data_IF_112357741891
#
_entry.id   IF_112357741891
#
_cell.length_a   1.000
_cell.length_b   1.000
_cell.length_c   1.000
_cell.angle_alpha   90.00
_cell.angle_beta   90.00
_cell.angle_gamma   90.00
#
_symmetry.space_group_name_H-M   'P 1'
#
loop_
_entity.id
_entity.type
_entity.pdbx_description
1 polymer ?
#
# COMPACT_ATOMS: atom_id res chain seq x y z
N UNK A 1 3.63 -0.69 9.19
CA UNK A 1 4.51 0.39 9.77
C UNK A 1 6.02 -0.01 9.18
N UNK A 2 6.56 -1.26 9.21
CA UNK A 2 7.79 -1.06 8.72
C UNK A 2 7.76 -1.02 7.51
N UNK A 3 6.53 -0.42 6.96
CA UNK A 3 6.46 0.17 4.88
C UNK A 3 7.67 1.22 5.28
N UNK A 4 7.46 1.91 6.06
CA UNK A 4 8.57 2.87 6.31
C UNK A 4 9.92 3.07 5.60
N UNK A 5 10.81 1.71 5.72
CA UNK A 5 11.90 1.42 5.93
C UNK A 5 12.13 1.02 4.49
N UNK A 6 10.76 0.88 3.58
CA UNK A 6 11.07 0.27 2.25
C UNK A 6 10.82 1.89 1.29
N UNK A 7 10.54 2.24 1.83
CA UNK A 7 10.30 4.10 1.06
C UNK A 7 10.84 4.27 0.16
N UNK A 8 12.09 4.03 0.17
CA UNK A 8 13.06 4.63 -0.55
C UNK A 8 13.10 3.63 -2.03
N UNK A 9 12.98 2.51 -1.39
CA UNK A 9 12.48 1.07 -2.74
C UNK A 9 11.24 1.51 -3.71
N UNK A 10 10.39 2.09 -2.74
CA UNK A 10 9.19 2.02 -3.71
C UNK A 10 9.34 3.43 -4.40
N UNK A 11 9.38 4.64 -3.77
CA UNK A 11 9.74 5.90 -4.47
C UNK A 11 10.62 6.35 -5.62
N UNK A 12 11.97 5.79 -5.31
CA UNK A 12 13.15 5.87 -6.22
C UNK A 12 13.51 4.86 -6.89
N UNK A 13 12.80 3.75 -7.16
CA UNK A 13 13.20 2.48 -7.13
C UNK A 13 11.41 2.63 -8.24
N UNK A 14 10.77 1.31 -7.39
CA UNK A 14 9.60 0.53 -7.70
C UNK A 14 8.35 1.73 -8.84
N UNK A 15 8.45 2.74 -8.28
CA UNK A 15 6.90 3.84 -8.55
C UNK A 15 7.92 4.43 -10.11
N UNK A 16 9.48 4.75 -9.86
CA UNK A 16 10.35 5.09 -11.55
C UNK A 16 10.39 4.22 -12.82
N UNK A 17 10.35 2.80 -12.85
CA UNK A 17 10.24 2.11 -13.12
C UNK A 17 9.97 2.28 -14.73
N UNK A 18 8.79 2.33 -14.55
CA UNK A 18 7.97 3.05 -15.81
C UNK A 18 8.47 3.98 -16.73
N UNK A 19 9.07 4.76 -15.83
CA UNK A 19 9.24 5.90 -16.37
C UNK A 19 10.44 5.57 -17.45
N UNK A 20 11.15 4.67 -17.34
CA UNK A 20 12.63 3.89 -18.05
C UNK A 20 11.92 2.65 -19.22
N UNK A 21 11.17 2.15 -19.25
CA UNK A 21 10.00 1.65 -20.19
C UNK A 21 10.29 0.51 -19.27
N UNK A 22 10.47 0.03 -18.22
CA UNK A 22 10.09 -0.95 -17.51
C UNK A 22 8.90 -1.12 -16.59
N UNK A 23 8.03 -2.22 -16.28
CA UNK A 23 6.81 -2.44 -15.94
C UNK A 23 6.34 -3.43 -15.35
N UNK A 24 7.56 -3.75 -14.18
CA UNK A 24 7.36 -4.57 -13.08
C UNK A 24 6.20 -4.65 -12.38
N UNK A 25 5.17 -5.71 -12.18
CA UNK A 25 3.70 -5.75 -11.63
C UNK A 25 3.90 -6.29 -9.93
N UNK A 26 3.44 -5.52 -9.11
CA UNK A 26 4.08 -5.54 -7.73
C UNK A 26 2.79 -5.55 -6.89
N UNK A 27 1.64 -6.47 -6.42
CA UNK A 27 1.20 -5.83 -5.25
C UNK A 27 1.54 -5.89 -3.96
N UNK A 28 1.57 -5.15 -3.35
CA UNK A 28 2.05 -5.00 -1.89
C UNK A 28 1.26 -4.56 -0.83
N UNK A 29 1.18 -5.35 -0.18
CA UNK A 29 0.09 -5.58 1.45
C UNK A 29 0.75 -4.80 2.05
N UNK A 30 -0.45 -3.79 2.98
CA UNK A 30 0.00 -2.98 4.32
C UNK A 30 -1.08 -3.25 4.88
N UNK A 31 -1.06 -3.79 6.28
CA UNK A 31 -2.12 -3.23 6.98
C UNK A 31 -2.06 -2.26 8.34
N UNK A 32 -2.83 -1.98 8.47
CA UNK A 32 -3.46 -0.85 9.43
C UNK A 32 -3.39 -1.46 10.86
N UNK A 33 -2.63 -1.41 12.00
CA UNK A 33 -2.69 -2.42 13.05
C UNK A 33 -3.95 -2.00 14.22
N UNK A 34 -4.96 -2.83 14.93
CA UNK A 34 -6.14 -2.26 15.68
C UNK A 34 -5.53 -2.36 17.12
N UNK A 35 -6.47 -1.06 17.50
CA UNK A 35 -6.61 -1.07 18.77
C UNK A 35 -6.82 -1.87 20.32
N UNK A 36 -7.96 -2.79 19.60
CA UNK A 36 -8.07 -3.89 20.33
C UNK A 36 -8.37 -5.24 18.84
N UNK A 37 -8.63 -6.04 19.51
CA UNK A 37 -8.27 -6.68 20.71
C UNK A 37 -7.22 -6.30 21.27
N UNK A 38 -5.94 -5.91 20.76
CA UNK A 38 -4.79 -5.96 21.12
C UNK A 38 -3.89 -4.76 20.60
N UNK A 39 -3.80 -3.34 21.44
CA UNK A 39 -3.40 -2.17 20.82
C UNK A 39 -1.33 -2.38 21.09
N UNK A 40 -0.87 -2.48 19.72
CA UNK A 40 0.22 -2.98 19.56
C UNK A 40 1.28 -1.71 19.56
N UNK A 41 0.52 -0.73 20.01
CA UNK A 41 1.40 0.70 20.32
C UNK A 41 1.00 1.41 18.93
N UNK A 42 1.94 2.91 19.21
CA UNK A 42 1.69 3.85 18.02
C UNK A 42 2.78 3.38 16.79
N UNK A 43 3.38 2.78 16.86
CA UNK A 43 4.49 2.13 15.67
C UNK A 43 4.48 1.23 14.72
N UNK A 44 3.16 0.56 15.10
CA UNK A 44 2.30 -0.65 14.68
C UNK A 44 0.44 -0.31 14.39
N UNK A 45 0.14 0.89 14.69
CA UNK A 45 -0.97 1.73 14.47
C UNK A 45 -0.98 2.39 13.10
N UNK A 46 -0.02 3.11 12.77
CA UNK A 46 0.02 4.13 11.85
C UNK A 46 -0.75 3.43 10.45
N UNK A 47 -1.32 4.49 9.77
CA UNK A 47 -2.08 4.74 8.60
C UNK A 47 -1.06 5.81 7.83
N UNK A 48 -0.26 5.46 7.22
CA UNK A 48 0.20 6.33 6.30
C UNK A 48 -0.65 6.33 4.96
N UNK A 49 -1.36 5.76 4.40
CA UNK A 49 -2.00 5.98 3.09
C UNK A 49 -1.75 7.51 2.31
N UNK A 50 -2.28 8.10 3.05
CA UNK A 50 -2.22 9.68 2.29
C UNK A 50 -0.99 9.53 1.67
N UNK A 51 0.02 9.52 2.78
CA UNK A 51 1.72 10.00 2.77
C UNK A 51 2.03 9.01 1.10
N UNK A 52 1.70 8.05 0.85
CA UNK A 52 2.13 7.25 0.05
C UNK A 52 1.23 7.81 -1.44
N UNK A 53 -0.03 8.05 -1.51
CA UNK A 53 -0.71 8.61 -2.69
C UNK A 53 -0.09 10.08 -3.02
N UNK A 54 0.58 10.66 -2.08
CA UNK A 54 1.32 12.01 -2.34
C UNK A 54 2.60 11.86 -3.07
N UNK A 55 3.63 10.57 -2.55
CA UNK A 55 4.74 10.43 -2.73
C UNK A 55 5.12 9.50 -3.84
N UNK A 56 3.91 8.29 -4.45
CA UNK A 56 3.88 7.59 -5.68
C UNK A 56 3.02 8.19 -6.87
N UNK A 57 3.69 7.92 -7.90
CA UNK A 57 3.19 8.48 -9.17
C UNK A 57 2.67 7.35 -10.13
N UNK A 58 3.45 6.74 -9.81
CA UNK A 58 2.63 5.19 -11.08
C UNK A 58 2.47 4.22 -9.88
N UNK A 59 2.71 3.97 -8.92
CA UNK A 59 2.14 2.86 -8.04
C UNK A 59 1.01 3.40 -7.39
N UNK A 60 -0.18 2.56 -7.31
CA UNK A 60 -1.68 2.93 -7.00
C UNK A 60 -1.59 2.74 -5.84
N UNK A 61 -2.20 3.17 -5.01
CA UNK A 61 -2.64 3.54 -3.41
C UNK A 61 -4.30 3.02 -3.33
N UNK A 62 -4.03 2.09 -2.92
CA UNK A 62 -5.79 1.60 -2.30
C UNK A 62 -5.73 1.25 -1.25
N UNK A 63 -6.85 2.32 -0.24
CA UNK A 63 -6.32 1.75 1.33
C UNK A 63 -7.80 1.27 1.49
N UNK A 64 -8.05 0.15 2.06
CA UNK A 64 -9.55 -0.82 1.87
C UNK A 64 -9.81 -1.04 3.59
N UNK A 65 -11.35 -1.10 3.89
CA UNK A 65 -11.69 -1.92 4.39
C UNK A 65 -11.79 -3.79 4.33
N UNK A 66 -11.68 -4.29 5.67
CA UNK A 66 -12.41 -5.88 5.58
C UNK A 66 -13.65 -6.21 4.48
N UNK A 67 -14.75 -5.13 4.30
CA UNK A 67 -15.46 -5.76 3.31
C UNK A 67 -14.90 -5.88 1.99
N UNK A 68 -13.86 -4.80 1.41
CA UNK A 68 -13.54 -4.76 -0.01
C UNK A 68 -12.39 -5.13 -0.07
N UNK A 69 -12.10 -6.15 1.15
CA UNK A 69 -10.41 -6.56 0.88
C UNK A 69 -10.57 -7.15 -1.01
N UNK A 70 -11.54 -8.31 -0.88
CA UNK A 70 -11.11 -9.14 -2.12
C UNK A 70 -11.67 -8.55 -3.50
N UNK A 71 -12.96 -7.21 -3.47
CA UNK A 71 -12.90 -6.47 -4.77
C UNK A 71 -11.40 -5.69 -4.86
N UNK A 72 -10.27 -4.86 -4.01
CA UNK A 72 -9.44 -4.51 -4.21
C UNK A 72 -7.95 -5.34 -4.44
N UNK A 73 -8.08 -6.81 -4.36
CA UNK A 73 -7.21 -7.44 -4.79
C UNK A 73 -7.82 -7.54 -6.31
N UNK A 74 -8.71 -7.97 -6.51
CA UNK A 74 -9.11 -8.12 -8.15
C UNK A 74 -8.99 -7.46 -8.99
N UNK A 75 -9.19 -5.35 -8.40
CA UNK A 75 -8.36 -4.45 -9.27
C UNK A 75 -7.15 -4.54 -9.11
N UNK A 76 -6.52 -4.81 -8.18
CA UNK A 76 -5.12 -4.94 -8.29
C UNK A 76 -4.32 -5.96 -9.37
N UNK A 77 -5.10 -6.48 -9.62
CA UNK A 77 -4.73 -7.62 -10.40
C UNK A 77 -5.19 -7.16 -11.98
N UNK A 78 -5.77 -7.05 -11.91
CA UNK A 78 -6.31 -6.23 -13.00
C UNK A 78 -5.46 -5.02 -13.91
N UNK A 79 -5.13 -4.23 -12.49
CA UNK A 79 -4.66 -2.91 -13.23
C UNK A 79 -3.22 -3.44 -13.85
N UNK A 80 -3.04 -2.30 -14.69
CA UNK A 80 -1.42 -2.19 -15.00
C UNK A 80 -0.42 -2.41 -14.75
N UNK A 81 -0.16 -1.20 -13.65
CA UNK A 81 0.67 -1.32 -12.85
C UNK A 81 0.69 -1.93 -11.32
N UNK A 82 1.77 -1.34 -10.52
CA UNK A 82 2.37 -2.27 -8.85
C UNK A 82 0.70 -1.42 -8.35
N UNK A 83 0.47 -1.61 -7.41
CA UNK A 83 -0.20 -1.45 -6.13
C UNK A 83 -0.19 -1.73 -4.70
N UNK A 84 -0.35 -0.80 -4.37
CA UNK A 84 -0.02 -0.62 -2.43
C UNK A 84 -1.71 -0.79 -1.77
N UNK A 85 -1.74 -2.27 -0.94
CA UNK A 85 -3.21 -1.96 -0.37
C UNK A 85 -3.03 -1.87 0.89
N UNK A 86 -3.57 -0.99 1.73
CA UNK A 86 -3.31 -0.57 2.83
C UNK A 86 -4.82 -1.17 3.95
N UNK A 87 -4.54 -2.74 4.27
CA UNK A 87 -5.76 -2.95 4.58
C UNK A 87 -6.06 -2.22 6.24
N UNK A 88 -7.09 -1.36 6.19
CA UNK A 88 -7.42 -0.76 7.19
C UNK A 88 -9.14 -1.84 7.55
N UNK A 89 -8.73 -2.56 8.84
CA UNK A 89 -9.99 -3.65 9.22
C UNK A 89 -11.36 -2.77 9.97
N UNK A 90 -11.43 -1.52 10.42
CA UNK A 90 -11.75 -0.78 11.14
C UNK A 90 -12.94 -0.02 10.19
N UNK A 91 -12.38 0.50 8.95
CA UNK A 91 -13.24 1.29 8.04
C UNK A 91 -14.66 1.00 7.40
#
# INVERSE_FOLDING_TARGET
DFMLLAMDQLVNHLDKLPLFGWTPKVIIRCRVGQKTPLDAGPQHTQNYARAFMTMLHTVRVDEVCTASEVTAYERALLWPDSTIIVENPIG
#
